data_IF_966094340188
#
_entry.id   IF_966094340188
#
_cell.length_a   1.000
_cell.length_b   1.000
_cell.length_c   1.000
_cell.angle_alpha   90.00
_cell.angle_beta   90.00
_cell.angle_gamma   90.00
#
_symmetry.space_group_name_H-M   'P 1'
#
loop_
_entity.id
_entity.type
_entity.pdbx_description
1 polymer ?
#
# COMPACT_ATOMS: atom_id res chain seq x y z
N UNK A 1 18.76 -4.82 -0.77
CA UNK A 1 18.50 -3.38 -0.34
C UNK A 1 18.00 -2.80 -1.68
N UNK A 2 16.86 -2.03 -1.26
CA UNK A 2 15.84 -1.84 -2.11
C UNK A 2 16.21 -0.41 -2.18
N UNK A 3 16.36 0.50 -3.42
CA UNK A 3 16.35 2.18 -3.65
C UNK A 3 15.90 2.54 -2.64
N UNK A 4 16.02 3.73 -1.78
CA UNK A 4 14.99 4.54 -1.55
C UNK A 4 14.15 5.33 -2.35
N UNK A 5 14.33 5.62 -3.62
CA UNK A 5 12.90 5.70 -4.84
C UNK A 5 12.07 4.79 -4.88
N UNK A 6 12.68 3.11 -4.83
CA UNK A 6 11.59 2.16 -4.62
C UNK A 6 10.76 1.76 -3.98
N UNK A 7 11.22 1.90 -2.35
CA UNK A 7 10.26 2.18 -1.53
C UNK A 7 9.42 3.24 -1.49
N UNK A 8 9.66 4.51 -1.80
CA UNK A 8 8.97 5.58 -1.82
C UNK A 8 8.13 5.30 -3.19
N UNK A 9 8.12 4.44 -4.10
CA UNK A 9 7.16 3.93 -4.67
C UNK A 9 6.54 2.61 -4.76
N UNK A 10 6.94 1.95 -3.85
CA UNK A 10 5.78 -0.03 -3.07
C UNK A 10 5.06 1.50 -2.24
N UNK A 11 5.42 2.16 -1.19
CA UNK A 11 4.35 3.09 -0.48
C UNK A 11 3.29 4.18 -0.88
N UNK A 12 3.41 4.40 -2.42
CA UNK A 12 2.66 5.18 -3.06
C UNK A 12 1.52 3.86 -3.52
N UNK A 13 2.11 3.09 -4.44
CA UNK A 13 1.34 2.08 -4.50
C UNK A 13 0.66 1.43 -3.39
N UNK A 14 1.12 0.89 -2.07
CA UNK A 14 0.08 0.41 -1.42
C UNK A 14 -0.98 1.33 -1.22
N UNK A 15 -0.66 2.22 -0.42
CA UNK A 15 -1.37 3.39 -0.20
C UNK A 15 -2.86 3.92 -1.15
N UNK A 16 -2.59 4.05 -2.38
CA UNK A 16 -3.18 3.96 -3.87
C UNK A 16 -4.03 3.13 -4.36
N UNK A 17 -3.45 1.59 -3.87
CA UNK A 17 -4.90 0.57 -3.81
C UNK A 17 -5.26 0.57 -3.25
N UNK A 18 -5.28 1.01 -1.49
CA UNK A 18 -6.11 0.93 -0.45
C UNK A 18 -7.46 1.61 -1.19
N UNK A 19 -6.98 2.61 -1.40
CA UNK A 19 -7.95 4.01 -1.56
C UNK A 19 -8.77 3.75 -3.25
N UNK A 20 -8.20 3.17 -3.73
CA UNK A 20 -9.04 2.57 -4.95
C UNK A 20 -10.13 1.21 -4.64
N UNK A 21 -9.70 0.62 -3.16
CA UNK A 21 -10.80 -0.44 -2.82
C UNK A 21 -12.22 0.21 -2.15
N UNK A 22 -12.05 1.41 -2.07
CA UNK A 22 -13.59 2.35 -1.85
C UNK A 22 -13.97 3.66 -3.20
N UNK A 23 -13.61 3.13 -3.91
CA UNK A 23 -14.28 3.51 -5.29
C UNK A 23 -14.55 2.87 -6.31
N UNK A 24 -15.51 3.31 -7.29
CA UNK A 24 -16.27 2.31 -8.21
C UNK A 24 -15.16 1.76 -9.82
N UNK A 25 -13.48 2.37 -9.38
CA UNK A 25 -12.05 1.91 -9.88
C UNK A 25 -11.96 0.58 -9.60
N UNK A 26 -12.23 0.12 -8.47
CA UNK A 26 -11.64 -0.78 -7.65
C UNK A 26 -11.39 -1.93 -8.63
N UNK A 27 -12.23 -2.68 -9.30
CA UNK A 27 -12.54 -3.65 -10.34
C UNK A 27 -11.10 -3.70 -11.46
N UNK A 28 -11.11 -2.61 -12.08
CA UNK A 28 -10.07 -2.71 -12.97
C UNK A 28 -8.52 -2.21 -12.38
N UNK A 29 -8.59 -1.42 -11.14
CA UNK A 29 -7.53 -1.80 -10.04
C UNK A 29 -6.57 -3.04 -9.54
N UNK A 30 -7.75 -3.77 -9.44
CA UNK A 30 -7.71 -5.05 -8.43
C UNK A 30 -6.55 -5.93 -9.70
N UNK A 31 -7.33 -6.04 -11.13
CA UNK A 31 -6.72 -6.38 -11.50
C UNK A 31 -5.43 -6.66 -11.97
N UNK A 32 -5.49 -5.48 -12.32
CA UNK A 32 -3.62 -4.89 -13.01
C UNK A 32 -2.86 -5.31 -11.67
N UNK A 33 -3.05 -4.97 -10.18
CA UNK A 33 -2.69 -5.23 -9.19
C UNK A 33 -2.06 -6.61 -9.13
N UNK A 34 -2.76 -7.51 -9.63
CA UNK A 34 -3.03 -9.33 -9.06
C UNK A 34 -2.53 -9.91 -10.54
N UNK A 35 -2.40 -9.17 -11.21
CA UNK A 35 -1.05 -9.50 -12.51
C UNK A 35 -0.18 -8.82 -12.33
N UNK A 36 0.26 -8.06 -11.99
CA UNK A 36 1.83 -7.25 -11.33
C UNK A 36 2.00 -7.85 -10.13
N UNK A 37 1.40 -8.57 -9.20
CA UNK A 37 1.82 -9.20 -8.00
C UNK A 37 2.01 -10.68 -8.54
N UNK A 38 1.01 -11.42 -9.18
CA UNK A 38 1.38 -12.84 -9.83
C UNK A 38 2.07 -12.95 -10.63
N UNK A 39 3.14 -11.94 -11.43
CA UNK A 39 4.16 -11.92 -11.91
C UNK A 39 3.80 -13.05 -13.40
N UNK A 40 2.61 -12.54 -13.66
CA UNK A 40 1.81 -13.83 -15.36
C UNK A 40 1.47 -14.98 -15.10
N UNK A 41 1.84 -15.38 -13.85
CA UNK A 41 0.89 -16.79 -13.12
C UNK A 41 -0.54 -16.97 -13.05
N UNK A 42 -1.60 -17.46 -13.40
CA UNK A 42 -2.56 -17.31 -13.47
C UNK A 42 -3.04 -17.57 -11.49
N UNK A 43 -2.30 -18.85 -10.91
CA UNK A 43 -2.06 -19.67 -9.82
C UNK A 43 -2.32 -18.18 -9.18
N UNK A 44 -0.93 -17.55 -8.97
CA UNK A 44 -0.83 -16.72 -7.94
C UNK A 44 -1.39 -15.50 -7.88
N UNK A 45 -2.06 -14.88 -9.25
CA UNK A 45 -2.72 -14.08 -9.88
C UNK A 45 -4.17 -14.12 -8.93
N UNK A 46 -4.67 -14.96 -9.23
CA UNK A 46 -6.38 -15.32 -8.41
C UNK A 46 -6.02 -15.16 -6.72
N UNK A 47 -4.73 -15.59 -6.06
CA UNK A 47 -4.64 -15.82 -5.01
C UNK A 47 -4.34 -15.05 -4.73
N UNK A 48 -3.51 -13.45 -5.68
CA UNK A 48 -3.66 -11.75 -5.16
C UNK A 48 -4.97 -11.45 -5.22
N UNK A 49 -5.70 -11.99 -6.14
CA UNK A 49 -7.51 -10.97 -6.28
C UNK A 49 -7.80 -11.33 -5.39
N UNK A 50 -7.83 -12.80 -4.87
CA UNK A 50 -8.91 -13.14 -3.73
C UNK A 50 -8.34 -12.73 -2.47
N UNK A 51 -7.34 -12.34 -1.92
CA UNK A 51 -6.38 -11.14 -1.31
C UNK A 51 -7.05 -9.99 -1.37
N UNK A 52 -6.74 -9.22 -2.77
CA UNK A 52 -7.10 -7.99 -2.65
C UNK A 52 -8.62 -7.64 -2.30
N UNK A 53 -9.79 -9.12 -3.05
CA UNK A 53 -11.22 -8.60 -2.35
C UNK A 53 -11.46 -9.02 -1.20
N UNK A 54 -10.70 -9.71 0.25
CA UNK A 54 -10.67 -10.01 1.18
C UNK A 54 -10.43 -8.08 1.99
N UNK A 55 -9.11 -7.66 1.66
CA UNK A 55 -9.15 -6.65 2.18
C UNK A 55 -10.19 -5.44 1.77
N UNK A 56 -10.49 -5.74 0.70
CA UNK A 56 -11.77 -4.89 0.11
C UNK A 56 -13.08 -4.90 1.05
N UNK A 57 -13.24 -6.15 1.60
CA UNK A 57 -14.22 -6.91 2.27
C UNK A 57 -14.56 -6.43 3.88
N UNK A 58 -13.11 -6.64 4.04
CA UNK A 58 -12.61 -5.64 5.41
C UNK A 58 -12.64 -4.39 5.71
N UNK A 59 -12.28 -3.69 5.23
CA UNK A 59 -12.85 -2.05 4.74
C UNK A 59 -14.15 -1.78 4.69
N UNK A 60 -14.50 -2.38 3.84
CA UNK A 60 -16.17 -2.04 3.77
C UNK A 60 -17.03 -2.36 4.98
N UNK A 61 -16.34 -3.23 6.00
CA UNK A 61 -17.12 -3.91 7.33
C UNK A 61 -16.53 -2.56 8.39
N UNK A 62 -15.10 -2.55 8.63
CA UNK A 62 -15.01 -1.27 9.50
C UNK A 62 -15.61 0.27 9.44
N UNK A 63 -15.96 0.39 7.44
CA UNK A 63 -16.24 1.50 7.35
C UNK A 63 -18.00 1.88 7.90
N UNK A 64 -18.47 0.44 8.44
CA UNK A 64 -19.62 0.56 8.72
C UNK A 64 -19.65 0.63 10.44
N UNK A 65 -18.71 0.49 10.91
CA UNK A 65 -18.20 0.37 12.63
C UNK A 65 -17.87 1.35 12.85
N UNK A 66 -17.11 2.65 12.48
CA UNK A 66 -17.33 3.99 12.92
C UNK A 66 -15.74 4.06 12.01
N UNK A 67 -15.67 5.60 11.83
CA UNK A 67 -14.14 5.98 11.38
C UNK A 67 -12.95 5.77 12.15
N UNK A 68 -12.84 5.57 13.27
CA UNK A 68 -11.67 5.52 13.53
C UNK A 68 -10.98 4.25 13.74
N UNK A 69 -11.52 2.76 13.98
CA UNK A 69 -11.53 1.56 13.23
C UNK A 69 -11.31 1.70 11.64
N UNK A 70 -12.29 1.91 11.05
CA UNK A 70 -11.79 2.34 9.68
C UNK A 70 -10.51 2.92 9.11
N UNK A 71 -10.32 4.06 9.92
CA UNK A 71 -8.95 4.77 9.46
C UNK A 71 -7.53 4.04 9.98
N UNK A 72 -7.95 2.95 11.04
CA UNK A 72 -6.48 2.70 11.88
C UNK A 72 -6.65 1.10 10.89
N UNK A 73 -7.50 1.15 10.02
CA UNK A 73 -7.69 -0.43 9.12
C UNK A 73 -7.22 -0.06 7.61
N UNK A 74 -7.29 1.11 7.09
CA UNK A 74 -6.86 1.78 6.20
C UNK A 74 -5.30 1.94 6.61
N UNK A 75 -4.31 2.20 7.28
CA UNK A 75 -3.01 2.75 7.31
C UNK A 75 -2.54 0.87 7.65
N UNK A 76 -3.18 0.19 8.45
CA UNK A 76 -2.38 -1.42 8.58
C UNK A 76 -2.66 -1.79 6.83
N UNK A 77 -3.34 -1.74 6.08
CA UNK A 77 -3.49 -2.59 5.03
C UNK A 77 -3.04 -2.11 4.22
N UNK A 78 -2.81 -0.15 4.04
CA UNK A 78 -1.50 0.20 3.51
C UNK A 78 -0.21 -0.06 3.08
N UNK A 79 -0.19 -0.18 4.33
CA UNK A 79 1.74 -0.73 4.86
C UNK A 79 1.67 -2.33 4.62
N UNK A 80 0.95 -2.92 4.51
CA UNK A 80 0.61 -4.59 4.30
C UNK A 80 0.94 -4.41 2.59
N UNK A 81 -0.11 -3.68 2.04
CA UNK A 81 0.47 -3.99 0.28
C UNK A 81 1.82 -3.07 -0.18
N UNK A 82 2.43 -1.99 0.90
CA UNK A 82 3.85 -1.47 0.74
C UNK A 82 4.68 -2.67 0.85
N UNK A 83 4.59 -3.30 1.99
CA UNK A 83 5.50 -4.53 1.77
C UNK A 83 5.44 -5.55 0.51
N UNK A 84 4.47 -5.53 0.06
CA UNK A 84 4.21 -6.96 -0.68
C UNK A 84 4.81 -6.29 -2.43
N UNK A 85 4.64 -4.69 -1.96
CA UNK A 85 4.88 -4.00 -3.92
C UNK A 85 6.86 -3.72 -3.35
N UNK A 86 7.13 -3.71 -1.98
CA UNK A 86 8.74 -3.97 -1.49
C UNK A 86 9.26 -5.35 -2.25
N UNK A 87 8.41 -6.45 -1.83
CA UNK A 87 9.09 -7.78 -1.93
C UNK A 87 9.21 -8.31 -3.16
N UNK A 88 8.26 -7.46 -4.06
CA UNK A 88 8.21 -7.65 -5.63
C UNK A 88 9.37 -6.79 -6.32
N UNK A 89 9.47 -5.96 -6.12
CA UNK A 89 10.69 -5.17 -6.65
C UNK A 89 12.17 -5.56 -6.30
N UNK A 90 12.06 -6.03 -4.81
CA UNK A 90 13.32 -6.55 -4.82
C UNK A 90 13.70 -8.07 -5.45
N UNK A 91 12.50 -8.33 -5.58
CA UNK A 91 12.85 -10.06 -5.99
C UNK A 91 12.80 -9.95 -8.03
N UNK A 92 12.12 -9.03 -7.93
CA UNK A 92 11.79 -8.33 -9.70
C UNK A 92 11.91 -7.47 -10.11
N UNK A 93 13.19 -6.09 -9.97
CA UNK A 93 13.42 -5.01 -10.44
C UNK A 93 12.65 -4.07 -11.90
N UNK A 94 12.86 -5.45 -12.60
CA UNK A 94 11.90 -5.08 -13.78
C UNK A 94 10.24 -4.56 -13.81
N UNK A 95 9.82 -5.14 -12.66
CA UNK A 95 8.19 -4.46 -12.34
C UNK A 95 8.62 -3.79 -11.83
N UNK A 96 9.51 -2.49 -11.84
CA UNK A 96 9.56 -1.03 -11.43
C UNK A 96 8.66 -0.40 -12.89
N UNK A 97 8.81 -0.57 -13.72
CA UNK A 97 7.97 0.42 -14.73
C UNK A 97 6.55 -0.16 -14.85
N UNK A 98 6.06 -1.23 -14.56
CA UNK A 98 4.08 -2.19 -14.47
C UNK A 98 4.28 -1.37 -13.20
N UNK A 99 4.98 -1.27 -11.98
CA UNK A 99 4.24 -0.61 -10.58
C UNK A 99 3.82 1.12 -10.80
N UNK A 100 4.78 1.50 -11.95
CA UNK A 100 4.99 3.36 -11.97
C UNK A 100 3.52 3.02 -12.98
N UNK A 101 3.66 2.34 -13.78
CA UNK A 101 1.96 2.28 -14.62
C UNK A 101 0.93 2.23 -13.62
N UNK A 102 0.42 1.51 -12.90
CA UNK A 102 -0.44 1.09 -12.20
C UNK A 102 -0.68 2.60 -11.05
N UNK A 103 0.77 3.04 -10.39
CA UNK A 103 0.55 4.59 -10.41
C UNK A 103 -0.25 5.70 -11.25
N UNK A 104 -0.01 5.65 -12.20
CA UNK A 104 -0.62 6.32 -13.50
C UNK A 104 -2.01 6.25 -13.57
N UNK A 105 -2.68 5.21 -13.70
CA UNK A 105 -3.74 4.42 -13.84
C UNK A 105 -4.72 5.04 -12.11
N UNK A 106 -3.94 4.50 -10.63
CA UNK A 106 -4.40 4.85 -9.92
C UNK A 106 -4.71 6.32 -9.73
N UNK A 107 -3.71 7.40 -10.21
CA UNK A 107 -3.68 8.69 -10.26
C UNK A 107 -4.97 9.28 -11.04
N UNK A 108 -5.15 8.89 -12.30
CA UNK A 108 -6.49 8.67 -12.83
C UNK A 108 -7.62 8.65 -12.68
N UNK A 109 -7.71 7.10 -11.49
CA UNK A 109 -9.08 6.85 -11.18
C UNK A 109 -9.30 7.50 -9.88
N UNK A 110 -8.52 8.05 -9.07
CA UNK A 110 -8.63 8.21 -7.68
C UNK A 110 -9.11 9.69 -7.83
N UNK A 111 -10.13 10.24 -7.71
CA UNK A 111 -10.24 11.87 -7.55
C UNK A 111 -9.29 12.24 -6.65
N UNK A 112 -8.41 13.65 -6.92
CA UNK A 112 -8.27 14.34 -6.72
C UNK A 112 -8.31 14.79 -5.48
N UNK A 113 -8.72 14.47 -4.31
CA UNK A 113 -8.95 15.08 -2.88
C UNK A 113 -8.16 14.19 -2.36
N UNK A 114 -6.86 14.18 -2.54
CA UNK A 114 -6.16 14.81 -1.87
C UNK A 114 -4.58 15.20 -2.43
N UNK A 115 -4.95 16.38 -3.48
CA UNK A 115 -3.32 16.83 -3.76
C UNK A 115 -2.79 17.54 -2.76
N UNK A 116 -1.18 16.85 -3.26
CA UNK A 116 -0.23 17.30 -2.52
C UNK A 116 -0.24 17.69 -1.25
N UNK A 117 -0.10 17.06 0.02
CA UNK A 117 -0.14 17.68 1.30
C UNK A 117 0.20 16.83 2.75
N UNK A 118 1.09 16.02 2.62
CA UNK A 118 1.30 15.39 3.44
C UNK A 118 1.01 13.83 3.22
N UNK A 119 2.02 13.25 3.28
CA UNK A 119 2.61 11.90 3.16
C UNK A 119 2.71 11.53 4.65
N UNK A 120 1.46 11.13 5.22
CA UNK A 120 1.73 10.48 6.47
C UNK A 120 2.16 9.29 6.47
N UNK A 121 3.57 8.87 6.69
CA UNK A 121 4.26 7.65 6.60
C UNK A 121 3.97 6.92 8.11
N UNK A 122 3.07 5.59 8.03
CA UNK A 122 2.87 4.97 9.46
C UNK A 122 4.39 3.48 8.80
N UNK A 123 5.46 4.51 9.11
CA UNK A 123 6.29 2.59 9.16
C UNK A 123 6.25 2.19 10.23
N UNK A 124 5.61 1.06 10.74
CA UNK A 124 5.15 0.51 12.05
C UNK A 124 6.54 -0.87 11.79
N UNK A 125 8.03 0.02 12.37
CA UNK A 125 9.20 -0.68 12.31
C UNK A 125 9.54 -1.59 13.76
N UNK A 126 9.58 -2.83 13.60
CA UNK A 126 9.93 -3.72 14.64
C UNK A 126 11.66 -3.56 14.26
N UNK A 127 12.49 -4.34 15.40
CA UNK A 127 13.82 -4.26 15.87
C UNK A 127 14.72 -2.71 15.70
N UNK A 128 14.89 -2.49 13.92
CA UNK A 128 16.27 -1.98 14.27
C UNK A 128 16.01 -1.26 12.58
N UNK A 129 14.71 -0.09 12.60
CA UNK A 129 15.01 0.77 11.16
C UNK A 129 15.37 2.08 11.61
N UNK A 130 16.46 2.40 10.96
CA UNK A 130 16.47 3.95 10.50
C UNK A 130 15.74 4.36 9.22
N UNK A 131 14.84 5.48 9.42
CA UNK A 131 14.03 5.66 8.10
C UNK A 131 14.23 7.39 8.82
N UNK A 132 14.93 7.93 7.50
CA UNK A 132 15.16 9.27 6.85
C UNK A 132 14.12 9.97 6.17
N UNK A 133 13.52 11.00 6.61
CA UNK A 133 12.06 11.09 5.94
C UNK A 133 12.87 12.71 5.42
N UNK A 134 12.95 12.93 4.04
CA UNK A 134 13.31 14.01 3.13
C UNK A 134 11.92 14.67 2.68
N UNK A 135 11.42 15.48 3.71
CA UNK A 135 10.18 16.09 3.26
C UNK A 135 9.73 16.95 4.60
N UNK A 136 8.45 17.64 4.08
CA UNK A 136 7.55 18.30 5.17
C UNK A 136 6.28 17.39 5.59
N UNK A 137 6.10 16.91 6.59
CA UNK A 137 4.88 15.94 7.18
C UNK A 137 5.16 16.01 8.44
N UNK A 138 3.98 15.15 8.96
CA UNK A 138 3.92 14.89 10.09
C UNK A 138 3.70 13.16 10.65
N UNK A 139 4.75 12.84 11.46
CA UNK A 139 5.19 11.54 11.25
C UNK A 139 4.52 11.14 12.90
N UNK A 140 3.95 10.48 12.88
CA UNK A 140 3.55 9.37 14.20
C UNK A 140 4.12 7.90 14.45
N UNK A 141 5.43 7.97 14.99
CA UNK A 141 6.02 6.86 15.43
C UNK A 141 5.68 6.42 16.85
N UNK A 142 4.81 5.32 16.85
CA UNK A 142 4.33 4.33 17.65
C UNK A 142 5.39 3.27 18.18
N UNK A 143 6.26 3.45 18.56
CA UNK A 143 7.14 2.50 19.61
C UNK A 143 6.65 1.21 19.91
N UNK A 144 6.39 0.19 20.20
CA UNK A 144 5.60 -0.39 21.21
C UNK A 144 6.80 -0.61 22.48
N UNK A 145 6.43 -1.57 23.64
CA UNK A 145 7.41 -1.70 24.38
C UNK A 145 7.55 -2.64 24.73
N UNK A 146 9.47 -1.91 24.55
CA UNK A 146 10.66 -2.83 24.75
C UNK A 146 10.09 -3.87 25.93
N UNK A 147 10.27 -5.35 25.88
CA UNK A 147 10.54 -5.59 27.10
C UNK A 147 11.62 -5.62 27.50
N UNK A 148 11.63 -5.60 29.02
CA UNK A 148 13.28 -5.48 29.93
C UNK A 148 13.54 -6.97 30.13
N UNK A 149 15.15 -7.59 29.71
CA UNK A 149 15.38 -9.03 30.19
C UNK A 149 16.16 -8.87 31.63
#
# INVERSE_FOLDING_TARGET
>A
MLAEGLVAVAATAGSGLVQAMTTDAWQQCRDRAARLLGRGDAGEESRQQARLDRTRAELTQAAAAGDEEGRQLVVRQSAAWQTRFEDLLETSPEQEAPVRELLGFLRERLPSGTAAGTVTVHATASDQAQQAVQGQGTQHNSFGPGQPR
#
